data_IF_577026930260
#
_entry.id   IF_577026930260
#
_cell.length_a   1.000
_cell.length_b   1.000
_cell.length_c   1.000
_cell.angle_alpha   90.00
_cell.angle_beta   90.00
_cell.angle_gamma   90.00
#
_symmetry.space_group_name_H-M   'P 1'
#
loop_
_entity.id
_entity.type
_entity.pdbx_description
1 polymer ?
#
# COMPACT_ATOMS: atom_id res chain seq x y z
N UNK A 1 -12.90 16.41 -14.26
CA UNK A 1 -12.96 15.42 -13.20
C UNK A 1 -13.28 14.35 -13.73
N UNK A 2 -14.66 14.18 -14.75
CA UNK A 2 -14.71 12.96 -14.29
C UNK A 2 -14.19 11.97 -15.65
N UNK A 3 -13.70 12.95 -16.63
CA UNK A 3 -12.78 12.41 -17.55
C UNK A 3 -11.47 11.84 -17.19
N UNK A 4 -11.10 12.31 -15.80
CA UNK A 4 -9.93 12.05 -15.41
C UNK A 4 -9.80 10.34 -14.69
N UNK A 5 -11.46 10.02 -14.95
CA UNK A 5 -11.15 8.69 -13.95
C UNK A 5 -11.65 7.55 -15.52
N UNK A 6 -12.18 8.11 -16.21
CA UNK A 6 -12.58 7.06 -17.09
C UNK A 6 -11.75 6.41 -18.25
N UNK A 7 -10.53 7.43 -18.48
CA UNK A 7 -8.89 6.87 -19.17
C UNK A 7 -8.27 5.50 -18.61
N UNK A 8 -8.34 5.37 -17.26
CA UNK A 8 -7.19 4.77 -16.31
C UNK A 8 -7.49 3.44 -15.44
N UNK A 9 -6.81 2.37 -15.66
CA UNK A 9 -7.53 1.27 -14.84
C UNK A 9 -6.91 1.73 -12.69
N UNK A 10 -7.81 1.99 -12.24
CA UNK A 10 -7.54 1.46 -10.42
C UNK A 10 -7.05 0.01 -10.57
N UNK A 11 -7.12 -0.33 -9.27
CA UNK A 11 -7.26 -1.86 -9.33
C UNK A 11 -7.16 -2.17 -7.70
N UNK A 12 -8.15 -2.87 -6.71
CA UNK A 12 -7.87 -3.17 -5.59
C UNK A 12 -7.17 -4.70 -4.94
N UNK A 13 -6.75 -4.39 -4.56
CA UNK A 13 -5.41 -5.69 -3.92
C UNK A 13 -5.30 -5.87 -2.73
N UNK A 14 -5.40 -6.93 -1.71
CA UNK A 14 -5.27 -7.44 -0.25
C UNK A 14 -3.48 -7.64 -0.15
N UNK A 15 -2.57 -7.73 -0.40
CA UNK A 15 -1.08 -7.69 -0.78
C UNK A 15 -0.96 -6.21 -1.32
N UNK A 16 -0.17 -5.07 -0.75
CA UNK A 16 0.35 -4.62 -0.83
C UNK A 16 1.17 -5.11 -1.85
N UNK A 17 0.81 -4.43 -3.74
CA UNK A 17 1.55 -4.64 -4.93
C UNK A 17 2.94 -3.63 -4.50
N UNK A 18 4.00 -4.79 -4.75
CA UNK A 18 5.36 -4.17 -4.51
C UNK A 18 6.03 -3.12 -5.60
N UNK A 19 4.65 -2.79 -6.70
CA UNK A 19 4.93 -1.68 -7.59
C UNK A 19 4.98 -0.48 -7.49
N UNK A 20 5.77 0.59 -7.89
CA UNK A 20 5.39 2.13 -8.13
C UNK A 20 4.55 2.49 -6.76
N UNK A 21 5.31 2.60 -5.76
CA UNK A 21 4.75 3.17 -4.76
C UNK A 21 4.21 4.54 -4.83
N UNK A 22 4.17 5.10 -4.99
CA UNK A 22 3.13 6.80 -5.95
C UNK A 22 1.95 6.32 -6.06
N UNK A 23 1.80 5.28 -6.75
CA UNK A 23 0.83 4.89 -7.28
C UNK A 23 -0.10 3.90 -6.78
N UNK A 24 0.38 3.91 -5.38
CA UNK A 24 -0.42 3.12 -4.42
C UNK A 24 -0.89 3.92 -3.11
N UNK A 25 -2.58 3.63 -3.23
CA UNK A 25 -3.53 4.20 -1.72
C UNK A 25 -3.55 3.07 -0.97
N UNK A 26 -3.78 3.15 0.36
CA UNK A 26 -3.92 2.39 1.42
C UNK A 26 -5.22 2.97 1.71
N UNK A 27 -6.31 1.87 2.14
CA UNK A 27 -8.07 2.28 2.42
C UNK A 27 -8.11 1.19 3.78
N UNK A 28 -8.47 1.98 4.92
CA UNK A 28 -8.64 1.13 5.76
C UNK A 28 -10.28 1.27 5.96
N UNK A 29 -10.92 -0.16 5.91
CA UNK A 29 -11.80 0.03 5.88
C UNK A 29 -12.65 0.15 7.66
N UNK A 30 -13.46 0.87 7.74
CA UNK A 30 -14.32 1.36 9.30
C UNK A 30 -15.23 0.11 9.25
N UNK A 31 -15.52 -1.25 8.71
CA UNK A 31 -16.80 -2.01 8.67
C UNK A 31 -16.25 -2.68 7.71
N UNK A 32 -17.33 -3.91 7.39
CA UNK A 32 -16.79 -5.04 6.35
C UNK A 32 -16.71 -4.64 4.93
N UNK A 33 -15.45 -5.12 4.11
CA UNK A 33 -15.36 -4.87 2.83
C UNK A 33 -16.49 -5.28 1.96
N UNK A 34 -17.45 -5.58 2.28
CA UNK A 34 -18.63 -6.33 1.08
C UNK A 34 -19.30 -4.66 1.86
N UNK A 35 -19.54 -4.08 2.89
CA UNK A 35 -19.85 -2.64 2.63
C UNK A 35 -19.65 -1.64 1.60
N UNK A 36 -17.85 -1.66 1.79
CA UNK A 36 -17.44 -0.89 1.17
C UNK A 36 -17.65 -1.34 -0.37
N UNK A 37 -17.53 -2.79 -0.78
CA UNK A 37 -18.09 -2.88 -1.90
C UNK A 37 -19.23 -2.66 -3.16
N UNK A 38 -20.07 -2.65 -1.55
CA UNK A 38 -21.86 -2.06 -2.18
C UNK A 38 -21.71 -0.54 -2.09
N UNK A 39 -20.70 0.16 -1.30
CA UNK A 39 -20.75 1.73 -1.57
C UNK A 39 -20.02 2.73 -2.97
N UNK A 40 -18.60 1.38 -3.64
CA UNK A 40 -18.26 1.77 -4.57
C UNK A 40 -18.87 0.98 -5.46
N UNK A 41 -19.94 0.08 -5.80
CA UNK A 41 -20.83 -0.41 -6.88
C UNK A 41 -21.70 1.01 -7.29
N UNK A 42 -22.12 1.87 -6.16
CA UNK A 42 -23.51 3.25 -6.91
C UNK A 42 -22.32 4.25 -6.87
N UNK A 43 -21.01 4.59 -7.77
CA UNK A 43 -20.26 5.41 -7.54
C UNK A 43 -20.49 4.80 -9.36
N UNK A 44 -20.83 5.19 -10.42
CA UNK A 44 -20.50 5.15 -11.87
C UNK A 44 -19.09 5.67 -12.22
N UNK A 45 -17.92 4.97 -13.21
CA UNK A 45 -17.31 4.70 -13.58
C UNK A 45 -16.02 4.05 -12.38
N UNK A 46 -16.66 3.46 -11.32
CA UNK A 46 -16.07 2.55 -10.58
C UNK A 46 -16.20 1.20 -10.16
N UNK A 47 -17.11 0.94 -10.96
CA UNK A 47 -17.49 -0.40 -11.31
C UNK A 47 -16.37 -1.51 -11.55
N UNK A 48 -14.92 -0.79 -12.28
CA UNK A 48 -13.59 -2.05 -12.36
C UNK A 48 -13.07 -2.16 -10.97
N UNK A 49 -13.66 -1.38 -9.67
CA UNK A 49 -12.49 -1.94 -8.58
C UNK A 49 -12.91 -2.69 -7.84
N UNK A 50 -13.99 -3.58 -8.09
CA UNK A 50 -15.18 -4.38 -7.28
C UNK A 50 -14.86 -5.99 -8.63
N UNK A 51 -14.34 -5.79 -9.46
CA UNK A 51 -13.76 -6.65 -10.85
C UNK A 51 -13.32 -8.08 -9.70
N UNK A 52 -12.72 -7.67 -9.03
CA UNK A 52 -11.52 -8.75 -8.05
C UNK A 52 -11.60 -8.75 -6.82
N UNK A 53 -12.96 -8.30 -6.30
CA UNK A 53 -13.46 -8.32 -5.07
C UNK A 53 -13.97 -9.94 -4.33
N UNK A 54 -14.86 -10.48 -5.87
CA UNK A 54 -15.14 -11.38 -5.84
C UNK A 54 -14.20 -12.87 -5.95
N UNK A 55 -13.44 -13.00 -6.42
CA UNK A 55 -12.46 -13.59 -6.41
C UNK A 55 -11.98 -14.10 -5.14
N UNK A 56 -11.36 -13.74 -4.36
CA UNK A 56 -10.29 -14.18 -3.12
C UNK A 56 -10.42 -13.07 -2.08
N UNK A 57 -11.18 -13.01 -1.11
CA UNK A 57 -11.20 -12.74 0.36
C UNK A 57 -11.09 -13.07 1.56
N UNK A 58 -10.29 -14.33 1.54
CA UNK A 58 -10.43 -15.04 2.63
C UNK A 58 -9.77 -14.53 3.49
N UNK A 59 -9.52 -14.63 5.01
CA UNK A 59 -9.25 -14.07 6.25
C UNK A 59 -7.71 -14.64 6.19
N UNK A 60 -6.78 -13.52 6.10
CA UNK A 60 -5.35 -14.10 6.20
C UNK A 60 -4.80 -13.86 7.52
N UNK A 61 -3.21 -14.34 7.59
CA UNK A 61 -2.19 -13.55 8.54
C UNK A 61 -2.67 -12.67 9.59
N UNK A 62 -3.43 -11.20 8.69
CA UNK A 62 -3.25 -10.26 9.21
C UNK A 62 -4.96 -9.53 9.39
N UNK A 63 -5.67 -10.59 9.28
CA UNK A 63 -6.95 -10.54 8.85
C UNK A 63 -7.86 -11.36 10.08
N UNK A 64 -7.37 -11.88 11.16
CA UNK A 64 -7.93 -12.67 12.15
C UNK A 64 -8.62 -11.80 13.08
N UNK A 65 -9.50 -12.04 13.71
CA UNK A 65 -9.99 -11.90 15.13
C UNK A 65 -9.19 -12.22 16.34
N UNK A 66 -8.47 -12.25 16.70
CA UNK A 66 -8.22 -12.27 18.26
C UNK A 66 -9.30 -12.40 18.86
N UNK A 67 -9.35 -13.92 19.10
CA UNK A 67 -10.89 -14.56 20.25
C UNK A 67 -12.10 -14.32 19.57
N UNK A 68 -12.44 -15.59 19.92
CA UNK A 68 -14.14 -15.83 19.63
C UNK A 68 -15.27 -15.16 20.50
N UNK A 69 -14.58 -13.95 21.65
CA UNK A 69 -15.45 -13.27 22.50
C UNK A 69 -15.55 -11.56 22.37
N UNK A 70 -14.89 -11.21 20.97
CA UNK A 70 -15.06 -9.61 20.19
C UNK A 70 -15.86 -9.52 19.23
N UNK A 71 -17.19 -10.10 19.28
CA UNK A 71 -18.53 -9.74 18.09
C UNK A 71 -18.73 -8.60 18.09
N UNK A 72 -18.16 -7.63 18.53
CA UNK A 72 -18.23 -6.12 18.70
C UNK A 72 -17.11 -5.43 18.55
N UNK A 73 -16.08 -5.74 17.45
CA UNK A 73 -15.21 -4.85 17.04
C UNK A 73 -15.23 -4.52 15.87
N UNK A 74 -15.30 -3.75 15.09
CA UNK A 74 -15.51 -3.60 13.52
C UNK A 74 -14.22 -4.17 12.99
N UNK A 75 -14.59 -4.98 12.03
CA UNK A 75 -12.97 -5.32 11.12
C UNK A 75 -13.02 -4.07 10.50
N UNK A 76 -11.60 -4.18 10.80
CA UNK A 76 -10.73 -2.67 9.77
C UNK A 76 -9.91 -3.62 8.28
N UNK A 77 -10.43 -3.84 7.47
CA UNK A 77 -10.11 -4.11 6.20
C UNK A 77 -8.42 -3.18 6.24
N UNK A 78 -7.60 -3.62 5.37
CA UNK A 78 -6.79 -2.97 4.79
C UNK A 78 -6.99 -3.32 3.45
N UNK A 79 -7.32 -2.57 2.04
CA UNK A 79 -7.30 -2.66 1.11
C UNK A 79 -6.15 -1.86 0.02
N UNK A 80 -5.54 -2.09 -0.49
CA UNK A 80 -4.34 -1.25 -1.70
C UNK A 80 -5.09 -1.04 -2.71
N UNK A 81 -5.25 0.33 -2.94
CA UNK A 81 -5.62 0.72 -4.33
C UNK A 81 -4.93 0.83 -5.34
N UNK A 82 -4.42 0.57 -5.99
CA UNK A 82 -3.52 1.05 -7.12
C UNK A 82 -3.92 1.27 -8.24
N UNK A 83 -3.05 2.79 -8.52
CA UNK A 83 -3.67 3.87 -9.37
C UNK A 83 -2.89 3.17 -10.94
N UNK A 84 -3.46 3.60 -11.86
CA UNK A 84 -2.59 3.47 -13.37
C UNK A 84 -1.94 4.69 -13.03
N UNK A 85 -2.67 6.07 -12.11
CA UNK A 85 -2.67 7.58 -12.61
C UNK A 85 -2.55 8.03 -11.42
N UNK A 86 -1.48 9.08 -11.13
CA UNK A 86 -0.91 9.82 -9.48
C UNK A 86 -1.98 10.45 -9.86
N UNK A 87 -2.56 11.46 -11.05
CA UNK A 87 -3.21 12.57 -10.95
C UNK A 87 -4.44 12.61 -10.25
N UNK A 88 -5.15 10.79 -10.86
CA UNK A 88 -6.37 10.34 -10.15
C UNK A 88 -6.28 9.73 -8.76
N UNK A 89 -5.20 9.42 -8.69
CA UNK A 89 -5.10 9.50 -6.88
C UNK A 89 -5.18 10.80 -6.44
N UNK A 90 -4.08 11.62 -6.84
CA UNK A 90 -4.46 12.88 -5.56
C UNK A 90 -5.46 13.38 -5.75
N UNK A 91 -6.43 13.33 -6.96
CA UNK A 91 -8.07 14.30 -6.73
C UNK A 91 -8.38 13.29 -6.10
N UNK A 92 -8.39 11.86 -5.63
CA UNK A 92 -9.15 10.93 -4.87
C UNK A 92 -9.05 11.71 -3.66
N UNK A 93 -7.51 11.55 -3.00
CA UNK A 93 -7.29 12.35 -1.76
C UNK A 93 -7.50 13.67 -1.31
N UNK A 94 -7.53 14.57 -2.70
CA UNK A 94 -8.16 15.88 -2.17
C UNK A 94 -9.57 15.64 -1.52
N UNK A 95 -10.25 14.96 -2.86
CA UNK A 95 -11.87 14.86 -2.56
C UNK A 95 -12.11 14.15 -1.04
N UNK A 96 -11.51 13.05 -0.57
CA UNK A 96 -11.26 12.80 0.82
C UNK A 96 -11.01 13.54 1.93
N UNK A 97 -10.25 14.34 1.95
CA UNK A 97 -10.08 15.75 2.51
C UNK A 97 -10.78 16.61 2.76
N UNK A 98 -11.17 16.85 2.05
CA UNK A 98 -12.37 17.76 1.62
C UNK A 98 -13.67 17.34 2.30
N UNK A 99 -13.82 16.24 2.36
CA UNK A 99 -14.77 15.20 2.59
C UNK A 99 -14.90 15.62 4.97
N UNK A 100 -13.57 14.65 4.61
CA UNK A 100 -12.96 15.12 6.46
C UNK A 100 -13.35 16.38 7.13
N UNK A 101 -12.74 17.12 6.02
CA UNK A 101 -13.00 18.86 6.77
C UNK A 101 -14.30 19.32 7.10
N UNK A 102 -14.68 19.20 5.98
CA UNK A 102 -16.73 19.13 5.85
C UNK A 102 -17.52 18.05 5.18
N UNK A 103 -18.39 17.29 6.20
CA UNK A 103 -18.88 16.32 5.42
C UNK A 103 -20.27 16.41 5.14
N UNK A 104 -20.84 18.05 5.56
CA UNK A 104 -21.82 18.34 5.11
C UNK A 104 -21.58 18.71 3.31
N UNK A 105 -20.32 19.22 3.32
CA UNK A 105 -20.63 20.08 1.81
C UNK A 105 -20.47 18.88 0.68
N UNK A 106 -21.73 19.82 -0.18
CA UNK A 106 -22.40 19.29 -1.41
C UNK A 106 -21.12 19.24 -2.41
N UNK A 107 -20.80 17.81 -2.90
CA UNK A 107 -20.05 17.61 -3.60
C UNK A 107 -20.51 18.24 -5.31
N UNK A 108 -19.47 18.53 -6.37
CA UNK A 108 -20.02 18.69 -7.74
C UNK A 108 -21.18 17.36 -8.37
N UNK A 109 -22.05 17.71 -9.31
CA UNK A 109 -23.06 17.16 -9.80
C UNK A 109 -22.05 15.71 -10.29
N UNK A 110 -22.02 14.43 -10.33
CA UNK A 110 -21.73 13.11 -10.30
C UNK A 110 -20.83 12.46 -8.97
N UNK A 111 -20.38 13.60 -8.22
CA UNK A 111 -19.39 13.34 -6.97
C UNK A 111 -20.09 12.77 -6.14
N UNK A 112 -21.35 13.28 -5.89
CA UNK A 112 -21.93 12.85 -4.13
C UNK A 112 -21.82 11.30 -4.22
N UNK A 113 -21.78 9.98 -4.97
CA UNK A 113 -21.76 8.83 -4.21
C UNK A 113 -20.41 8.52 -4.24
N UNK A 114 -19.19 9.48 -4.13
CA UNK A 114 -18.22 9.06 -3.04
C UNK A 114 -18.19 9.47 -1.66
N UNK A 115 -18.87 10.24 -1.22
CA UNK A 115 -19.72 10.40 0.24
C UNK A 115 -19.76 8.92 1.09
N UNK A 116 -20.76 7.80 0.31
CA UNK A 116 -21.58 7.03 0.79
C UNK A 116 -20.02 5.67 0.73
N UNK A 117 -18.89 6.04 -0.13
CA UNK A 117 -17.80 4.93 -0.11
C UNK A 117 -16.73 5.52 1.22
N UNK A 118 -16.77 7.07 1.30
CA UNK A 118 -16.20 7.65 2.31
C UNK A 118 -16.04 7.55 3.49
N UNK A 119 -18.04 6.94 4.05
CA UNK A 119 -18.61 6.89 5.25
C UNK A 119 -17.92 5.09 5.54
N UNK A 120 -17.51 4.32 4.73
CA UNK A 120 -16.82 3.26 4.80
C UNK A 120 -15.89 3.48 5.11
N UNK A 121 -14.92 4.45 4.89
CA UNK A 121 -13.58 4.41 5.13
C UNK A 121 -13.01 4.81 6.62
N UNK A 122 -11.91 4.89 7.16
CA UNK A 122 -11.40 4.92 8.47
C UNK A 122 -10.30 5.76 7.93
N UNK A 123 -9.75 5.54 6.86
CA UNK A 123 -8.43 6.89 6.65
C UNK A 123 -7.95 6.04 4.88
N UNK A 124 -7.83 7.12 3.99
CA UNK A 124 -7.06 7.25 2.64
C UNK A 124 -5.79 7.70 2.89
N UNK A 125 -4.65 7.04 2.60
CA UNK A 125 -3.59 8.06 2.37
C UNK A 125 -2.44 6.71 1.70
N UNK A 126 -1.13 7.47 1.13
CA UNK A 126 -0.50 6.99 0.46
C UNK A 126 0.16 5.96 1.17
N UNK A 127 0.94 4.63 0.08
CA UNK A 127 1.40 3.36 0.85
C UNK A 127 2.95 4.03 1.31
N UNK A 128 3.41 3.80 2.27
CA UNK A 128 4.17 4.42 3.04
C UNK A 128 4.91 3.11 3.61
N UNK A 129 6.26 3.84 4.25
CA UNK A 129 7.59 3.00 4.62
C UNK A 129 6.63 2.31 5.85
N UNK A 130 5.59 2.57 6.92
CA UNK A 130 5.38 1.50 7.99
C UNK A 130 4.45 0.83 6.99
N UNK A 131 3.61 0.88 6.41
CA UNK A 131 3.24 -0.58 5.59
C UNK A 131 4.31 -1.80 5.11
N UNK A 132 5.69 -1.30 4.85
CA UNK A 132 6.77 -1.91 4.58
C UNK A 132 7.11 -2.76 5.90
N UNK A 133 7.69 -1.58 7.00
CA UNK A 133 8.33 -2.02 7.93
C UNK A 133 7.11 -2.18 9.08
N UNK A 134 6.52 -3.36 8.96
CA UNK A 134 5.88 -3.40 10.08
C UNK A 134 5.89 -3.38 11.49
N UNK A 135 4.87 -3.52 12.91
CA UNK A 135 4.85 -3.95 14.07
C UNK A 135 6.27 -5.02 14.42
N UNK A 136 5.94 -5.87 13.74
CA UNK A 136 6.42 -7.35 14.03
C UNK A 136 7.98 -7.75 13.41
N UNK A 137 8.23 -7.05 11.89
CA UNK A 137 9.36 -6.69 11.79
C UNK A 137 10.29 -5.89 12.58
N UNK A 138 9.61 -4.62 12.99
CA UNK A 138 10.10 -3.82 14.17
C UNK A 138 10.74 -4.52 15.45
N UNK A 139 9.60 -5.48 15.72
CA UNK A 139 9.93 -6.26 16.89
C UNK A 139 10.71 -7.06 16.93
N UNK A 140 10.89 -7.77 15.56
CA UNK A 140 12.20 -8.44 15.17
C UNK A 140 13.73 -8.22 15.45
N UNK A 141 13.51 -6.69 14.64
CA UNK A 141 14.84 -6.17 14.88
C UNK A 141 14.62 -5.39 16.26
N UNK A 142 14.01 -5.29 16.78
CA UNK A 142 14.58 -5.07 18.38
C UNK A 142 14.96 -5.52 18.81
N UNK A 143 14.16 -6.79 18.75
CA UNK A 143 14.93 -8.12 19.96
C UNK A 143 15.87 -8.51 19.60
N UNK A 144 16.46 -8.23 18.38
CA UNK A 144 17.89 -8.73 17.79
C UNK A 144 18.92 -8.00 18.50
N UNK A 145 18.53 -6.25 17.94
CA UNK A 145 19.09 -5.57 19.14
C UNK A 145 19.38 -5.63 20.77
N UNK A 146 18.21 -5.91 20.99
CA UNK A 146 18.15 -6.34 22.89
C UNK A 146 18.95 -7.43 22.95
N UNK A 147 18.90 -8.77 22.68
CA UNK A 147 20.16 -9.71 22.71
C UNK A 147 21.47 -9.86 22.47
N UNK A 148 21.98 -8.39 21.65
CA UNK A 148 23.08 -8.35 21.33
C UNK A 148 24.01 -8.96 19.90
N UNK A 149 22.67 -8.86 18.85
CA UNK A 149 23.06 -9.71 17.56
C UNK A 149 24.37 -8.40 17.13
N UNK A 150 25.25 -9.08 17.11
CA UNK A 150 26.18 -7.56 16.05
C UNK A 150 25.62 -7.09 14.68
N UNK A 151 24.89 -8.18 13.74
CA UNK A 151 24.43 -7.84 13.05
C UNK A 151 22.90 -8.20 12.73
N UNK A 152 22.28 -7.49 11.89
CA UNK A 152 20.57 -7.80 11.55
C UNK A 152 20.80 -7.84 10.06
N UNK A 153 20.84 -9.10 9.21
CA UNK A 153 20.46 -9.21 8.37
C UNK A 153 19.38 -9.15 7.03
N UNK A 154 19.26 -8.58 6.15
CA UNK A 154 17.79 -7.69 5.48
C UNK A 154 18.17 -7.97 4.20
N UNK A 155 16.96 -8.03 3.55
CA UNK A 155 17.13 -7.71 1.73
C UNK A 155 16.07 -6.52 1.21
N UNK A 156 16.82 -5.86 0.56
CA UNK A 156 15.95 -4.99 0.13
C UNK A 156 15.52 -5.44 -1.54
N UNK A 157 14.30 -5.18 -1.77
CA UNK A 157 13.95 -5.51 -3.63
C UNK A 157 13.15 -4.29 -3.56
N UNK A 158 13.46 -3.73 -4.62
CA UNK A 158 13.16 -2.84 -5.74
C UNK A 158 13.17 -2.56 -6.82
N UNK A 159 12.42 -1.75 -7.50
CA UNK A 159 12.04 -2.00 -9.07
C UNK A 159 13.55 -1.67 -10.19
N UNK A 160 12.90 -2.67 -11.03
CA UNK A 160 13.39 -2.10 -12.36
C UNK A 160 13.34 -1.29 -13.30
N UNK A 161 14.26 0.05 -13.37
CA UNK A 161 13.78 1.10 -14.50
C UNK A 161 14.43 -0.14 -15.80
N UNK A 162 13.18 0.18 -16.64
CA UNK A 162 13.17 -0.47 -18.68
C UNK A 162 14.81 0.42 -18.75
N UNK A 163 15.70 0.99 -18.20
CA UNK A 163 16.52 2.02 -18.57
C UNK A 163 17.60 1.24 -17.26
N UNK A 164 18.93 1.03 -18.11
CA UNK A 164 19.64 -0.36 -17.33
C UNK A 164 20.51 0.74 -16.47
N UNK A 165 20.58 1.78 -17.07
CA UNK A 165 21.60 2.80 -16.42
C UNK A 165 20.85 3.51 -15.21
N UNK A 166 19.63 3.56 -14.74
CA UNK A 166 19.26 3.80 -13.61
C UNK A 166 18.89 2.82 -12.77
N UNK A 167 18.99 1.31 -12.75
CA UNK A 167 18.93 0.41 -12.09
C UNK A 167 20.27 0.42 -11.23
N UNK A 168 21.45 0.64 -12.32
CA UNK A 168 22.78 0.88 -11.90
C UNK A 168 22.76 1.94 -10.49
N UNK A 169 22.22 3.10 -11.06
CA UNK A 169 22.49 4.24 -10.39
C UNK A 169 21.16 3.84 -8.99
N UNK A 170 20.74 3.26 -9.02
CA UNK A 170 19.87 3.16 -7.76
C UNK A 170 20.07 2.29 -6.88
N UNK A 171 20.88 1.12 -7.36
CA UNK A 171 21.93 -0.06 -6.72
C UNK A 171 22.56 1.03 -5.84
N UNK A 172 23.66 1.71 -6.56
CA UNK A 172 24.92 2.60 -5.88
C UNK A 172 24.68 3.21 -4.94
N UNK A 173 23.39 3.44 -4.76
CA UNK A 173 22.86 4.95 -3.81
C UNK A 173 22.52 3.83 -2.94
N UNK A 174 21.60 2.94 -2.67
CA UNK A 174 21.05 2.02 -1.54
C UNK A 174 22.24 1.55 -1.11
N UNK A 175 23.41 0.69 -2.05
CA UNK A 175 24.94 0.40 -1.53
C UNK A 175 25.76 1.35 -0.60
N UNK A 176 25.74 2.79 -1.14
CA UNK A 176 26.30 3.80 -0.39
C UNK A 176 25.13 4.48 0.71
N UNK A 177 23.69 4.02 0.80
CA UNK A 177 23.30 4.44 2.34
C UNK A 177 23.81 2.68 3.30
N UNK A 178 23.51 1.97 2.99
CA UNK A 178 23.81 0.90 3.62
C UNK A 178 25.42 0.72 4.38
N UNK A 179 26.48 1.50 3.32
CA UNK A 179 27.55 1.62 4.45
C UNK A 179 27.76 3.28 5.09
N UNK A 180 26.87 3.53 4.94
CA UNK A 180 26.90 4.83 5.37
C UNK A 180 26.78 4.91 6.89
N UNK A 181 25.38 3.53 6.97
CA UNK A 181 24.86 2.66 8.14
C UNK A 181 25.66 1.72 8.93
N UNK A 182 27.12 1.57 8.57
CA UNK A 182 27.99 0.87 8.94
C UNK A 182 27.80 -0.67 8.48
N UNK A 183 26.30 -0.77 7.35
CA UNK A 183 26.23 -1.69 7.14
C UNK A 183 27.31 -2.63 5.90
N UNK A 184 27.06 -3.93 5.53
CA UNK A 184 27.65 -3.99 4.44
C UNK A 184 26.81 -5.08 3.67
N UNK A 185 27.12 -4.89 2.38
CA UNK A 185 26.37 -5.62 1.14
C UNK A 185 27.13 -6.85 1.08
N UNK A 186 25.97 -7.73 1.32
CA UNK A 186 26.78 -9.53 0.81
C UNK A 186 26.82 -9.81 -0.32
N UNK A 187 25.30 -9.50 -1.19
CA UNK A 187 25.29 -9.73 -2.58
C UNK A 187 24.15 -8.94 -2.85
N UNK A 188 24.17 -8.77 -4.37
CA UNK A 188 23.17 -8.12 -5.54
C UNK A 188 22.94 -9.02 -6.43
N UNK A 189 21.58 -8.57 -6.72
CA UNK A 189 21.32 -9.73 -7.95
C UNK A 189 20.30 -8.64 -8.79
N UNK A 190 20.41 -8.41 -10.34
CA UNK A 190 18.78 -8.12 -11.39
C UNK A 190 18.52 -9.27 -11.75
N UNK A 191 16.95 -9.50 -11.64
CA UNK A 191 16.25 -10.34 -12.14
C UNK A 191 15.47 -10.01 -12.84
N UNK A 192 16.01 -9.83 -14.52
CA UNK A 192 15.02 -9.46 -15.16
C UNK A 192 13.61 -10.15 -15.64
N UNK A 193 13.75 -11.37 -15.60
CA UNK A 193 12.48 -12.08 -15.79
C UNK A 193 11.68 -12.09 -14.74
N UNK A 194 11.52 -11.98 -13.45
CA UNK A 194 10.97 -12.07 -12.50
C UNK A 194 10.59 -10.52 -11.97
N UNK A 195 9.78 -9.84 -12.70
CA UNK A 195 9.05 -8.45 -12.83
C UNK A 195 10.24 -7.35 -12.64
N UNK A 196 11.30 -7.53 -13.07
CA UNK A 196 12.65 -6.40 -12.73
C UNK A 196 12.76 -6.31 -11.32
N UNK A 197 13.27 -7.16 -10.62
CA UNK A 197 13.49 -6.31 -9.32
C UNK A 197 15.40 -6.81 -8.92
N UNK A 198 15.44 -5.46 -8.37
CA UNK A 198 16.60 -5.59 -7.49
C UNK A 198 16.88 -5.98 -6.34
N UNK A 199 17.70 -7.14 -5.92
CA UNK A 199 17.94 -7.40 -4.52
C UNK A 199 19.27 -6.86 -4.16
N UNK A 200 18.88 -6.85 -2.88
CA UNK A 200 20.36 -6.37 -2.18
C UNK A 200 20.30 -7.18 -0.67
N UNK A 201 20.77 -7.79 -0.28
CA UNK A 201 21.30 -8.39 1.30
C UNK A 201 22.24 -7.77 2.11
N UNK A 202 21.87 -6.71 2.83
CA UNK A 202 22.38 -6.40 3.62
C UNK A 202 23.13 -6.99 5.06
N UNK A 203 23.90 -6.39 5.62
CA UNK A 203 23.90 -6.98 7.26
C UNK A 203 23.73 -5.58 7.46
N UNK A 204 23.09 -5.36 8.69
CA UNK A 204 23.05 -3.50 9.36
C UNK A 204 23.74 -3.51 10.86
N UNK A 205 24.71 -2.78 10.97
CA UNK A 205 25.04 -2.38 12.19
C UNK A 205 24.56 -1.74 12.87
N UNK A 206 24.49 -1.78 14.15
CA UNK A 206 23.27 -0.66 14.72
C UNK A 206 23.93 -0.48 16.40
#
# INVERSE_FOLDING_TARGET
MQQAFEAKRLRLQQAAPMENPELILVLEVAGTVQNFANAVSKVPGLDWLLEWAEEQIEPDEDFYAENRDQQHKPYTGRLFLLGTNQEALTQLLALWNRHQQNPDESFARGLAPFKHVFEQLRTIRHWSIADRVDADMRRYWQDGIDNGMAAIRFEIEAWHFSVPQKNETASVEVEALVQRLNGRVLSRALVPEIAGSVAITADGQF
#
